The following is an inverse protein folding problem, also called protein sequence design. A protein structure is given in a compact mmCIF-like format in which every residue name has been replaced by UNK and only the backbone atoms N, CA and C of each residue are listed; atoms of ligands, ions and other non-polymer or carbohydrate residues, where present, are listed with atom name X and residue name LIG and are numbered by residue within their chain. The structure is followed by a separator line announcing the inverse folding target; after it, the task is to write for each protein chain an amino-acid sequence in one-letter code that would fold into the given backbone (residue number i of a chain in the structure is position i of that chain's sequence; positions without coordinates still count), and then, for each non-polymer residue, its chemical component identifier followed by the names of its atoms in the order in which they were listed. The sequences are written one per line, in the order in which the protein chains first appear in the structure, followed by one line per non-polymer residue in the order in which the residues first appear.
data_IF_196481703038
#
_entry.id   IF_196481703038
#
_cell.length_a   1.000
_cell.length_b   1.000
_cell.length_c   1.000
_cell.angle_alpha   90.00
_cell.angle_beta   90.00
_cell.angle_gamma   90.00
#
_symmetry.space_group_name_H-M   'P 1'
#
loop_
_entity.id
_entity.type
_entity.pdbx_description
1 polymer ?
#
# COMPACT_ATOMS: atom_id res chain seq x y z
N UNK A 1 -15.36 17.08 9.49
CA UNK A 1 -16.26 16.85 8.33
C UNK A 1 -15.81 16.09 7.69
N UNK A 2 -16.86 14.85 7.42
CA UNK A 2 -16.42 13.39 6.72
C UNK A 2 -16.88 13.29 5.60
N UNK A 3 -15.97 12.70 4.99
CA UNK A 3 -15.60 12.87 3.43
C UNK A 3 -15.71 11.29 3.31
N UNK A 4 -16.71 10.66 2.27
CA UNK A 4 -16.71 9.39 1.47
C UNK A 4 -15.32 9.18 0.55
N UNK A 5 -14.69 8.39 0.29
CA UNK A 5 -13.90 7.85 -0.20
C UNK A 5 -13.67 5.85 -0.71
N UNK A 6 -13.25 5.90 -1.39
CA UNK A 6 -13.06 4.40 -2.07
C UNK A 6 -11.85 3.76 -1.86
N UNK A 7 -11.78 3.10 -0.91
CA UNK A 7 -10.21 2.42 -0.19
C UNK A 7 -9.93 1.39 -1.17
N UNK A 8 -8.38 1.49 -1.72
CA UNK A 8 -8.46 -0.24 -2.49
C UNK A 8 -7.41 -0.63 -1.39
N UNK A 9 -8.33 -2.32 -0.98
CA UNK A 9 -7.44 -2.75 -0.10
C UNK A 9 -6.94 -4.06 -1.16
N UNK A 10 -5.95 -4.93 -0.25
CA UNK A 10 -5.10 -5.86 -1.24
C UNK A 10 -5.10 -7.14 0.10
N UNK A 11 -5.76 -8.01 -0.06
CA UNK A 11 -5.75 -9.36 1.02
C UNK A 11 -5.15 -10.42 0.46
N UNK A 12 -4.01 -11.27 1.07
CA UNK A 12 -3.87 -12.11 0.79
C UNK A 12 -4.78 -13.42 -0.14
N UNK A 13 -4.72 -14.07 -1.40
CA UNK A 13 -5.51 -15.40 -1.32
C UNK A 13 -5.22 -16.51 -0.39
N UNK A 14 -6.19 -17.35 -0.66
CA UNK A 14 -6.34 -18.69 0.47
C UNK A 14 -4.90 -19.47 0.32
N UNK A 15 -4.59 -19.65 -1.42
CA UNK A 15 -3.46 -20.40 -1.61
C UNK A 15 -1.86 -19.40 -1.06
N UNK A 16 -2.04 -17.98 -1.06
CA UNK A 16 -0.71 -17.25 -0.95
C UNK A 16 -0.70 -17.35 0.72
N UNK A 17 -1.95 -17.33 1.34
CA UNK A 17 -1.80 -17.24 2.73
C UNK A 17 -1.49 -19.01 3.73
N UNK A 18 -1.77 -19.79 2.46
CA UNK A 18 -1.33 -21.42 2.62
C UNK A 18 0.17 -21.44 3.01
N UNK A 19 0.55 -20.66 1.79
CA UNK A 19 1.49 -20.94 1.32
C UNK A 19 2.88 -19.88 2.10
N UNK A 20 2.56 -19.24 3.08
CA UNK A 20 3.49 -18.56 4.10
C UNK A 20 2.90 -19.02 5.20
N UNK A 21 1.36 -19.88 5.89
CA UNK A 21 1.82 -20.73 6.69
C UNK A 21 2.53 -22.08 6.61
N UNK A 22 2.65 -22.21 5.71
CA UNK A 22 3.36 -23.33 5.06
C UNK A 22 5.47 -23.12 5.78
N UNK A 23 5.34 -21.85 5.47
CA UNK A 23 6.87 -21.34 5.32
C UNK A 23 7.04 -21.18 6.57
N UNK A 24 6.11 -20.64 7.50
CA UNK A 24 6.24 -20.36 9.10
C UNK A 24 6.65 -21.51 9.90
N UNK A 25 5.97 -22.19 9.78
CA UNK A 25 6.09 -24.11 9.92
C UNK A 25 7.17 -24.76 9.60
N UNK A 26 7.78 -24.29 8.49
CA UNK A 26 8.94 -24.88 8.40
C UNK A 26 10.02 -24.28 9.15
N UNK A 27 9.99 -22.39 9.26
CA UNK A 27 10.84 -21.80 10.02
C UNK A 27 11.13 -22.10 11.22
N UNK A 28 9.64 -22.46 11.83
CA UNK A 28 9.98 -22.97 13.37
C UNK A 28 10.28 -24.49 13.30
N UNK A 29 10.45 -25.13 12.27
CA UNK A 29 10.87 -26.95 12.11
C UNK A 29 12.28 -26.40 12.17
N UNK A 30 13.36 -25.76 11.57
CA UNK A 30 14.64 -25.48 11.23
C UNK A 30 14.79 -24.82 12.59
N UNK A 31 14.55 -23.63 12.95
CA UNK A 31 14.63 -23.33 14.58
C UNK A 31 14.53 -24.68 15.50
N UNK A 32 13.86 -25.19 15.39
CA UNK A 32 14.03 -26.15 16.64
C UNK A 32 14.78 -27.89 16.23
N UNK A 33 15.55 -27.66 14.59
CA UNK A 33 16.11 -28.72 14.84
C UNK A 33 17.72 -27.87 14.86
N UNK A 34 17.86 -26.62 14.75
CA UNK A 34 19.38 -26.19 14.75
C UNK A 34 19.61 -26.13 16.54
N UNK A 35 18.74 -25.54 17.35
CA UNK A 35 17.86 -26.01 18.71
C UNK A 35 19.26 -27.01 19.27
N UNK A 36 18.45 -28.47 18.86
CA UNK A 36 18.32 -29.49 19.30
C UNK A 36 19.77 -30.03 19.41
N UNK A 37 20.67 -29.98 18.18
CA UNK A 37 21.92 -31.12 18.50
C UNK A 37 23.22 -29.83 18.26
N UNK A 38 24.02 -30.05 19.10
CA UNK A 38 25.18 -29.85 18.95
C UNK A 38 25.81 -31.39 18.69
N UNK A 39 26.47 -32.03 17.09
CA UNK A 39 27.13 -32.90 17.37
C UNK A 39 27.34 -34.14 17.82
N UNK A 40 27.38 -35.07 18.44
CA UNK A 40 27.37 -36.29 19.49
C UNK A 40 28.02 -37.14 18.77
N UNK A 41 28.89 -38.18 19.64
CA UNK A 41 29.21 -39.24 19.05
C UNK A 41 28.19 -40.28 19.37
N UNK A 42 28.61 -42.00 19.67
CA UNK A 42 27.38 -42.68 20.49
C UNK A 42 28.08 -42.90 21.53
N UNK A 43 29.23 -41.94 22.21
CA UNK A 43 29.37 -41.78 23.75
C UNK A 43 29.01 -40.41 24.12
N UNK A 44 28.43 -39.87 23.38
CA UNK A 44 28.19 -38.01 23.74
C UNK A 44 28.68 -37.09 23.74
N UNK A 45 30.13 -37.37 23.37
CA UNK A 45 31.20 -36.48 23.23
C UNK A 45 30.74 -35.31 22.01
N UNK A 46 31.59 -34.08 22.37
CA UNK A 46 31.29 -32.88 20.86
C UNK A 46 31.97 -32.68 20.30
N UNK A 47 32.20 -31.88 19.82
CA UNK A 47 33.26 -31.08 18.89
C UNK A 47 34.27 -30.63 19.58
N UNK A 48 33.90 -29.49 20.24
CA UNK A 48 34.71 -29.17 21.38
C UNK A 48 35.67 -30.32 22.55
N UNK A 49 35.00 -31.65 22.99
CA UNK A 49 35.93 -32.81 23.72
C UNK A 49 36.65 -33.20 22.27
N UNK A 50 36.51 -33.10 21.38
CA UNK A 50 37.75 -33.78 20.62
C UNK A 50 38.87 -32.96 20.01
N UNK A 51 38.53 -31.30 19.82
CA UNK A 51 39.10 -30.45 20.12
C UNK A 51 40.22 -30.22 21.19
N UNK A 52 39.82 -30.53 22.55
CA UNK A 52 40.45 -30.38 23.31
C UNK A 52 41.22 -31.36 23.76
N UNK A 53 41.12 -32.66 22.97
CA UNK A 53 42.35 -33.94 22.90
C UNK A 53 43.11 -33.68 21.77
N UNK A 54 42.74 -32.88 20.84
CA UNK A 54 44.05 -32.63 19.95
C UNK A 54 44.07 -33.94 18.40
N UNK A 55 41.94 -33.91 18.64
CA UNK A 55 41.60 -35.19 17.59
C UNK A 55 40.70 -34.93 16.99
N UNK A 56 40.90 -34.67 15.56
CA UNK A 56 40.09 -34.00 14.45
C UNK A 56 38.81 -34.78 14.25
N UNK A 57 37.83 -33.79 15.14
CA UNK A 57 36.22 -34.75 15.17
C UNK A 57 35.38 -35.26 14.10
N UNK A 58 35.86 -34.80 12.65
CA UNK A 58 34.97 -35.25 11.70
C UNK A 58 35.02 -36.73 10.95
N UNK A 59 36.12 -37.61 11.80
CA UNK A 59 36.14 -39.06 11.97
C UNK A 59 35.12 -39.78 12.86
N UNK A 60 34.59 -38.66 13.63
CA UNK A 60 33.92 -39.65 14.76
C UNK A 60 32.02 -38.71 14.80
N UNK A 61 32.31 -37.59 14.63
CA UNK A 61 30.88 -36.74 14.76
C UNK A 61 30.14 -37.15 12.98
N UNK A 62 29.20 -37.16 13.38
CA UNK A 62 27.94 -37.34 11.68
C UNK A 62 27.73 -35.45 11.53
N UNK A 63 28.11 -35.02 10.37
CA UNK A 63 27.74 -33.86 10.13
C UNK A 63 26.69 -33.40 10.51
N UNK A 64 26.46 -32.61 11.04
CA UNK A 64 24.80 -32.21 10.96
C UNK A 64 24.51 -31.87 9.50
N UNK A 65 22.90 -32.03 8.99
CA UNK A 65 22.23 -31.89 7.90
C UNK A 65 22.84 -30.27 7.61
N UNK A 66 22.43 -29.72 6.72
CA UNK A 66 23.09 -28.52 6.35
C UNK A 66 21.43 -28.21 6.40
N UNK A 67 21.38 -27.45 7.46
CA UNK A 67 19.63 -26.74 7.69
C UNK A 67 19.87 -25.44 6.99
N UNK A 68 18.78 -25.29 6.42
CA UNK A 68 19.01 -23.79 5.10
C UNK A 68 18.39 -22.66 6.50
N UNK A 69 19.53 -22.04 6.35
CA UNK A 69 19.20 -20.69 7.28
C UNK A 69 18.35 -19.96 7.63
N UNK A 70 17.62 -20.07 6.56
CA UNK A 70 16.13 -18.92 5.97
C UNK A 70 14.95 -19.81 5.24
N UNK A 71 13.92 -19.33 5.67
CA UNK A 71 12.99 -19.90 4.54
C UNK A 71 12.12 -18.57 4.50
N UNK A 72 12.44 -18.31 2.70
CA UNK A 72 11.56 -17.22 1.71
C UNK A 72 10.48 -17.12 1.19
N UNK A 73 9.71 -16.45 1.71
CA UNK A 73 8.51 -16.60 0.50
C UNK A 73 8.44 -15.20 -0.19
N UNK A 74 7.92 -14.92 -1.23
CA UNK A 74 8.02 -14.24 -2.29
C UNK A 74 6.48 -13.96 -2.69
N UNK A 75 5.86 -13.27 -2.42
CA UNK A 75 4.74 -12.45 -3.22
C UNK A 75 4.66 -11.46 -4.60
N UNK A 76 3.27 -12.47 -5.44
CA UNK A 76 3.08 -11.22 -6.66
C UNK A 76 2.26 -11.00 -6.59
N UNK A 77 1.68 -10.32 -7.45
CA UNK A 77 0.23 -9.49 -7.89
C UNK A 77 -1.12 -10.72 -7.88
N UNK A 78 -0.77 -11.65 -8.51
CA UNK A 78 -1.45 -13.02 -8.47
C UNK A 78 -2.15 -13.63 -6.90
N UNK A 79 -0.94 -13.03 -5.94
CA UNK A 79 -1.44 -13.55 -4.48
C UNK A 79 -2.15 -12.39 -3.68
N UNK A 80 -2.79 -11.61 -4.31
CA UNK A 80 -3.84 -10.50 -3.86
C UNK A 80 -4.88 -10.80 -4.38
N UNK A 81 -6.01 -10.58 -3.23
CA UNK A 81 -7.53 -10.43 -4.01
C UNK A 81 -7.54 -8.45 -3.63
N UNK A 82 -7.23 -8.01 -4.54
CA UNK A 82 -7.56 -6.31 -4.81
C UNK A 82 -8.95 -6.40 -4.66
N UNK A 83 -9.62 -5.48 -4.10
CA UNK A 83 -11.46 -4.76 -3.93
C UNK A 83 -11.61 -3.37 -3.21
N UNK A 84 -12.59 -3.02 -3.41
CA UNK A 84 -12.92 -1.55 -3.21
C UNK A 84 -14.23 -1.94 -2.07
N UNK A 85 -13.57 -0.93 -0.97
CA UNK A 85 -14.31 -0.62 0.32
C UNK A 85 -14.85 0.96 0.50
N UNK A 86 -15.78 1.68 0.47
CA UNK A 86 -15.96 2.59 1.08
C UNK A 86 -15.85 2.75 2.41
N UNK A 87 -14.78 4.34 2.48
CA UNK A 87 -14.60 4.25 4.39
C UNK A 87 -15.16 5.77 4.21
N UNK A 88 -14.57 6.07 5.48
CA UNK A 88 -15.29 7.66 6.19
C UNK A 88 -14.13 8.12 6.54
N UNK A 89 -13.91 9.61 6.04
CA UNK A 89 -12.11 9.86 6.78
C UNK A 89 -13.25 11.38 7.54
N UNK A 90 -12.09 11.61 8.64
CA UNK A 90 -12.65 12.63 9.16
C UNK A 90 -11.29 13.67 8.68
N UNK A 91 -11.82 14.85 7.98
CA UNK A 91 -11.15 16.19 7.27
C UNK A 91 -10.32 16.68 7.86
N UNK A 92 -10.56 16.74 9.91
CA UNK A 92 -9.66 17.29 10.83
C UNK A 92 -7.89 16.55 10.91
N UNK A 93 -8.30 15.16 10.20
CA UNK A 93 -7.28 15.07 10.83
C UNK A 93 -6.14 15.36 9.05
N UNK A 94 -4.69 15.49 9.31
CA UNK A 94 -3.84 16.43 8.66
C UNK A 94 -3.48 14.99 8.02
N UNK A 95 -3.51 15.11 6.99
CA UNK A 95 -2.66 14.27 6.05
C UNK A 95 -1.86 14.52 4.38
N UNK A 96 -1.10 14.04 3.95
CA UNK A 96 -0.30 14.00 2.38
C UNK A 96 -1.01 13.25 1.76
N UNK A 97 -0.90 13.68 0.80
CA UNK A 97 -1.71 12.87 -0.51
C UNK A 97 -0.63 13.03 -2.04
N UNK A 98 -0.36 11.70 -2.32
CA UNK A 98 0.45 11.11 -3.50
C UNK A 98 -0.32 10.88 -4.82
N UNK A 99 -0.50 11.26 -5.76
CA UNK A 99 -0.88 10.54 -7.14
C UNK A 99 -0.50 10.06 -7.75
N UNK A 100 -0.21 8.57 -8.04
CA UNK A 100 -0.25 7.74 -8.82
C UNK A 100 -0.71 7.01 -9.91
N UNK A 101 -0.02 6.50 -10.95
CA UNK A 101 -1.17 5.90 -11.89
C UNK A 101 -2.15 5.40 -11.86
N UNK A 102 -2.43 4.92 -10.99
CA UNK A 102 -3.48 3.98 -11.18
C UNK A 102 -4.36 4.55 -9.49
N UNK A 103 -4.06 4.93 -8.80
CA UNK A 103 -4.92 5.31 -7.19
C UNK A 103 -3.81 6.47 -6.62
N UNK A 104 -4.76 7.20 -5.80
CA UNK A 104 -3.71 8.10 -4.80
C UNK A 104 -3.68 7.99 -3.46
N UNK A 105 -2.31 7.93 -2.91
CA UNK A 105 -1.81 7.40 -1.83
C UNK A 105 -2.45 8.44 -0.64
N UNK A 106 -3.03 8.27 0.59
CA UNK A 106 -3.31 8.94 1.59
C UNK A 106 -2.57 8.57 2.85
N UNK A 107 -1.23 9.94 3.31
CA UNK A 107 -0.91 9.58 4.19
C UNK A 107 -1.45 10.69 6.05
N UNK A 108 -1.34 9.69 6.56
CA UNK A 108 -1.97 10.44 8.09
C UNK A 108 -0.97 10.69 8.79
N UNK A 109 -0.93 11.31 9.83
CA UNK A 109 0.05 12.09 10.41
C UNK A 109 0.59 11.02 11.54
N UNK A 110 -0.20 10.04 11.66
CA UNK A 110 -0.80 8.49 12.42
C UNK A 110 0.28 7.39 11.86
N UNK A 111 1.15 7.93 10.70
CA UNK A 111 1.61 6.56 9.85
C UNK A 111 0.70 5.86 8.69
N UNK A 112 -0.41 6.15 9.32
CA UNK A 112 -1.70 5.19 8.43
C UNK A 112 -1.44 5.27 7.16
N UNK A 113 -1.55 4.54 5.77
CA UNK A 113 -1.54 4.74 4.65
C UNK A 113 -2.03 4.16 4.16
N UNK A 114 -3.34 4.93 3.23
CA UNK A 114 -4.17 3.85 2.65
C UNK A 114 -4.63 4.64 1.16
N UNK A 115 -4.61 3.52 0.23
CA UNK A 115 -5.30 3.85 -1.29
C UNK A 115 -6.49 4.23 -1.40
N UNK A 116 -6.94 4.83 -2.36
CA UNK A 116 -7.91 5.27 -2.79
C UNK A 116 -8.09 5.59 -4.40
N UNK A 117 -9.42 5.24 -4.88
CA UNK A 117 -9.74 5.40 -6.17
C UNK A 117 -9.50 7.22 -6.62
N UNK A 118 -10.07 7.35 -5.99
CA UNK A 118 -10.51 9.12 -6.42
C UNK A 118 -8.99 9.91 -6.63
N UNK A 119 -9.00 10.96 -7.28
CA UNK A 119 -7.85 11.67 -7.33
C UNK A 119 -7.76 12.69 -6.49
N UNK A 120 -6.56 13.78 -6.42
CA UNK A 120 -6.34 14.50 -5.51
C UNK A 120 -7.27 15.91 -5.47
N UNK A 121 -7.64 15.71 -7.26
CA UNK A 121 -8.62 17.17 -7.48
C UNK A 121 -10.10 16.46 -6.58
N UNK A 122 -10.55 15.51 -7.11
CA UNK A 122 -12.20 15.09 -6.59
C UNK A 122 -11.68 15.16 -4.86
N UNK A 123 -10.71 14.58 -4.33
CA UNK A 123 -10.54 14.48 -2.90
C UNK A 123 -10.53 16.16 -2.15
N UNK A 124 -9.91 17.48 -2.91
CA UNK A 124 -9.95 18.70 -2.65
C UNK A 124 -11.61 19.32 -2.97
N UNK A 125 -11.99 18.99 -3.74
CA UNK A 125 -13.24 18.94 -4.03
C UNK A 125 -14.31 18.65 -3.04
N UNK A 126 -14.20 17.57 -2.54
CA UNK A 126 -15.06 16.85 -1.48
C UNK A 126 -14.51 17.51 -0.11
N UNK A 127 -13.85 18.19 0.13
CA UNK A 127 -13.38 18.95 1.08
C UNK A 127 -13.95 20.17 1.44
N UNK A 128 -14.24 21.15 -0.06
CA UNK A 128 -14.18 22.48 -0.34
C UNK A 128 -15.30 22.02 -1.50
N UNK A 129 -16.59 21.83 -1.07
CA UNK A 129 -17.55 22.15 -1.78
C UNK A 129 -17.82 23.40 -2.66
N UNK A 130 -17.01 24.56 -2.00
CA UNK A 130 -17.39 25.46 -2.44
C UNK A 130 -17.22 26.42 -3.50
N UNK A 131 -16.46 25.88 -4.07
CA UNK A 131 -15.18 26.20 -5.70
C UNK A 131 -16.32 26.37 -6.64
N UNK A 132 -16.96 25.87 -6.75
CA UNK A 132 -17.82 26.03 -7.73
C UNK A 132 -19.31 27.12 -7.84
N UNK A 133 -19.49 27.81 -7.08
CA UNK A 133 -20.40 28.34 -7.17
C UNK A 133 -19.94 30.17 -7.89
N UNK A 134 -19.21 30.44 -7.71
CA UNK A 134 -18.21 31.59 -7.67
C UNK A 134 -17.85 31.88 -9.27
N UNK A 135 -17.75 31.07 -10.54
CA UNK A 135 -17.61 31.31 -11.90
C UNK A 135 -18.76 31.08 -12.60
N UNK A 136 -19.64 30.39 -12.54
CA UNK A 136 -20.44 29.97 -13.16
C UNK A 136 -22.34 31.62 -13.34
N UNK A 137 -22.41 32.12 -12.39
CA UNK A 137 -23.65 32.91 -12.03
C UNK A 137 -22.64 34.22 -12.70
N UNK A 138 -21.26 34.81 -12.85
CA UNK A 138 -20.62 35.97 -13.50
C UNK A 138 -19.94 36.10 -14.72
N UNK A 139 -20.43 34.58 -15.45
CA UNK A 139 -19.93 34.95 -16.77
C UNK A 139 -20.68 34.54 -17.54
N UNK A 140 -22.00 33.95 -17.05
CA UNK A 140 -23.18 33.86 -17.94
C UNK A 140 -23.71 35.71 -17.68
N UNK A 141 -23.46 36.44 -16.53
CA UNK A 141 -23.94 37.64 -16.38
C UNK A 141 -23.06 38.51 -17.41
N UNK A 142 -21.93 38.35 -17.85
CA UNK A 142 -21.03 38.88 -18.32
C UNK A 142 -21.40 38.74 -19.94
N UNK A 143 -21.53 37.06 -20.48
CA UNK A 143 -21.83 36.98 -21.78
C UNK A 143 -23.36 37.44 -21.95
N UNK A 144 -24.14 37.45 -21.67
CA UNK A 144 -25.52 38.05 -21.88
C UNK A 144 -25.30 39.84 -21.99
N UNK A 145 -24.59 40.54 -21.20
CA UNK A 145 -24.21 42.27 -21.48
C UNK A 145 -23.42 42.23 -22.94
N UNK A 146 -22.06 41.40 -23.10
CA UNK A 146 -21.65 41.70 -24.33
C UNK A 146 -22.86 41.18 -25.49
N UNK A 147 -23.70 40.41 -25.19
CA UNK A 147 -24.85 40.03 -26.35
C UNK A 147 -25.68 40.97 -26.87
N UNK A 148 -26.39 41.93 -25.78
CA UNK A 148 -27.00 42.79 -25.83
C UNK A 148 -26.47 44.11 -26.46
N UNK A 149 -25.24 44.57 -25.76
CA UNK A 149 -24.62 45.63 -26.79
C UNK A 149 -24.13 45.41 -28.11
N UNK A 150 -23.91 44.63 -28.62
CA UNK A 150 -23.59 44.19 -29.73
C UNK A 150 -24.96 43.66 -30.87
N UNK A 151 -26.15 43.77 -30.49
CA UNK A 151 -27.29 43.81 -31.02
C UNK A 151 -27.95 45.04 -30.81
N UNK A 152 -27.51 45.87 -29.79
CA UNK A 152 -28.13 47.56 -29.61
C UNK A 152 -27.27 48.56 -30.86
N UNK A 153 -26.02 48.10 -30.51
CA UNK A 153 -24.82 48.61 -32.01
C UNK A 153 -25.42 48.41 -33.25
N UNK A 154 -25.71 47.60 -33.67
CA UNK A 154 -26.18 47.26 -35.12
C UNK A 154 -27.69 48.18 -35.34
N UNK A 155 -28.67 47.88 -34.21
CA UNK A 155 -29.96 48.34 -34.55
C UNK A 155 -29.91 49.79 -34.55
N UNK A 156 -28.59 50.91 -33.79
CA UNK A 156 -28.26 51.97 -34.12
C UNK A 156 -27.56 51.88 -35.50
N UNK A 157 -27.06 51.58 -36.22
CA UNK A 157 -26.49 51.60 -37.35
C UNK A 157 -27.26 51.64 -38.52
N UNK A 158 -28.53 50.76 -38.34
CA UNK A 158 -29.79 51.30 -39.57
C UNK A 158 -30.69 52.26 -39.23
N UNK A 159 -30.77 53.13 -38.34
CA UNK A 159 -31.85 54.24 -37.96
C UNK A 159 -31.12 55.96 -38.33
N UNK A 160 -29.74 55.50 -38.91
CA UNK A 160 -29.23 56.81 -39.25
C UNK A 160 -28.60 56.74 -40.60
N UNK A 161 -28.99 55.51 -41.07
CA UNK A 161 -28.21 55.30 -42.91
C UNK A 161 -29.53 55.55 -43.52
#
# INVERSE_FOLDING_TARGET
MNIKLTEIRSDLTDEATQRLENAYKEAERLRELDIKDEPRDEQGRTAQWYEDMGIDPSNYLETKENIPESVEVKFGEEDYYSYNVDILINSTEYFTMTQEEDFTEIEFLNGKIIMVEESIEEIEDLLNPKKEEGISKELKVGLVILGFLLIFSFFLGFLVG
#
